data_IF_211063857010
#
_entry.id   IF_211063857010
#
_cell.length_a   1.000
_cell.length_b   1.000
_cell.length_c   1.000
_cell.angle_alpha   90.00
_cell.angle_beta   90.00
_cell.angle_gamma   90.00
#
_symmetry.space_group_name_H-M   'P 1'
#
loop_
_entity.id
_entity.type
_entity.pdbx_description
1 polymer ?
#
# COMPACT_ATOMS: atom_id res chain seq x y z
N UNK A 1 8.92 -4.36 -14.78
CA UNK A 1 9.24 -3.04 -14.28
C UNK A 1 7.73 -2.06 -14.37
N UNK A 2 7.04 -2.05 -15.35
CA UNK A 2 5.94 -1.19 -15.48
C UNK A 2 5.01 -1.55 -14.32
N UNK A 3 4.28 -2.99 -14.44
CA UNK A 3 3.59 -3.52 -13.26
C UNK A 3 4.15 -2.93 -11.67
N UNK A 4 5.16 -3.02 -11.62
CA UNK A 4 5.59 -2.43 -10.17
C UNK A 4 5.20 -1.15 -9.93
N UNK A 5 5.59 -0.34 -11.05
CA UNK A 5 5.24 1.05 -11.65
C UNK A 5 3.76 1.11 -11.11
N UNK A 6 2.78 0.63 -11.60
CA UNK A 6 1.37 0.59 -11.39
C UNK A 6 0.56 0.03 -10.00
N UNK A 7 1.84 -0.63 -9.23
CA UNK A 7 1.71 -0.22 -8.28
C UNK A 7 2.20 0.94 -6.95
N UNK A 8 2.53 2.09 -7.75
CA UNK A 8 2.83 3.01 -7.18
C UNK A 8 1.55 3.95 -6.14
N UNK A 9 1.81 4.64 -5.20
CA UNK A 9 1.70 4.93 -4.12
C UNK A 9 0.54 4.28 -3.19
N UNK A 10 0.35 4.79 -1.93
CA UNK A 10 -0.31 4.31 -0.85
C UNK A 10 -2.06 4.40 -1.51
N UNK A 11 -2.70 3.03 -1.63
CA UNK A 11 -4.46 3.05 -1.12
C UNK A 11 -4.46 2.94 0.07
N UNK A 12 -5.37 4.01 0.83
CA UNK A 12 -5.54 4.36 1.89
C UNK A 12 -7.05 3.30 2.76
N UNK A 13 -7.03 2.06 1.94
CA UNK A 13 -7.96 1.09 2.49
C UNK A 13 -6.99 -0.31 2.47
N UNK A 14 -7.84 -0.90 3.39
CA UNK A 14 -7.06 -2.81 3.27
C UNK A 14 -6.77 -3.05 1.83
N UNK A 15 -5.95 -3.61 2.04
CA UNK A 15 -5.44 -4.67 0.52
C UNK A 15 -4.89 -5.91 1.34
N UNK A 16 -5.54 -6.61 0.41
CA UNK A 16 -5.32 -8.17 0.70
C UNK A 16 -3.78 -8.91 0.51
N UNK A 17 -2.81 -8.17 0.29
CA UNK A 17 -1.71 -8.22 0.20
C UNK A 17 -0.86 -10.31 -0.19
N UNK A 18 -1.35 -10.45 0.79
CA UNK A 18 -1.00 -12.35 0.98
C UNK A 18 -1.42 -13.39 0.16
N UNK A 19 -2.35 -12.66 -0.29
CA UNK A 19 -3.77 -13.85 -1.16
C UNK A 19 -3.01 -14.44 -2.24
N UNK A 20 -1.59 -13.68 -2.83
CA UNK A 20 -1.02 -13.85 -4.41
C UNK A 20 -0.08 -15.50 -3.66
N UNK A 21 0.10 -15.59 -2.58
CA UNK A 21 1.70 -16.56 -2.10
C UNK A 21 1.00 -17.58 -2.07
N UNK A 22 -0.40 -18.66 -2.19
CA UNK A 22 -0.74 -19.83 -2.66
C UNK A 22 0.06 -19.81 -4.19
N UNK A 23 -0.23 -19.07 -4.91
CA UNK A 23 0.18 -18.58 -6.61
C UNK A 23 1.92 -18.84 -6.74
N UNK A 24 2.37 -17.80 -5.66
CA UNK A 24 4.09 -17.61 -5.73
C UNK A 24 4.14 -19.07 -5.80
N UNK A 25 4.16 -19.48 -4.01
CA UNK A 25 4.36 -20.98 -3.61
C UNK A 25 4.34 -22.32 -4.94
N UNK A 26 3.21 -21.82 -5.19
CA UNK A 26 2.96 -23.03 -6.77
C UNK A 26 4.15 -22.89 -8.26
N UNK A 27 4.48 -21.31 -8.35
CA UNK A 27 5.19 -21.08 -9.24
C UNK A 27 6.81 -21.44 -8.95
N UNK A 28 7.02 -22.75 -9.53
CA UNK A 28 8.61 -23.23 -9.29
C UNK A 28 9.80 -21.90 -9.71
N UNK A 29 9.70 -21.10 -10.72
CA UNK A 29 10.17 -19.99 -11.53
C UNK A 29 10.53 -19.16 -10.11
N UNK A 30 9.90 -18.93 -9.68
CA UNK A 30 10.43 -17.38 -8.24
C UNK A 30 11.07 -18.53 -7.59
N UNK A 31 12.01 -18.25 -7.13
CA UNK A 31 13.42 -18.44 -6.46
C UNK A 31 13.84 -17.30 -5.53
N UNK A 32 13.36 -15.93 -5.72
CA UNK A 32 13.31 -14.55 -4.88
C UNK A 32 12.04 -13.64 -4.83
N UNK A 33 11.94 -13.25 -3.79
CA UNK A 33 10.54 -12.76 -3.82
C UNK A 33 10.86 -11.53 -2.94
N UNK A 34 10.52 -9.91 -3.45
CA UNK A 34 10.38 -9.08 -2.76
C UNK A 34 8.98 -8.77 -2.70
N UNK A 35 8.77 -9.04 -1.18
CA UNK A 35 7.70 -8.32 -0.34
C UNK A 35 7.43 -6.95 -0.41
N UNK A 36 6.51 -6.10 -1.28
CA UNK A 36 6.10 -4.83 -0.17
C UNK A 36 4.83 -4.75 0.75
N UNK A 37 4.64 -4.49 1.79
CA UNK A 37 3.65 -4.66 2.98
C UNK A 37 3.87 -3.54 3.96
N UNK A 38 2.47 -3.40 4.59
CA UNK A 38 2.69 -2.72 6.23
C UNK A 38 3.06 -4.19 7.35
N UNK A 39 2.88 -3.42 8.33
CA UNK A 39 3.47 -4.20 9.82
C UNK A 39 2.58 -5.60 9.55
N UNK A 40 1.60 -5.45 9.96
CA UNK A 40 0.72 -6.59 9.98
C UNK A 40 0.77 -8.16 8.68
N UNK A 41 1.07 -7.45 7.67
CA UNK A 41 1.20 -8.43 6.57
C UNK A 41 2.88 -8.85 6.65
N UNK A 42 3.58 -7.90 7.04
CA UNK A 42 4.64 -8.71 7.24
C UNK A 42 4.92 -9.82 8.48
N UNK A 43 4.43 -9.84 9.82
CA UNK A 43 4.34 -10.48 10.70
C UNK A 43 3.28 -11.76 10.40
N UNK A 44 2.75 -11.40 9.68
CA UNK A 44 1.43 -12.95 9.33
C UNK A 44 2.40 -13.47 7.95
N UNK A 45 3.08 -12.76 6.79
CA UNK A 45 4.15 -13.24 5.94
C UNK A 45 4.82 -14.31 6.79
N UNK A 46 5.89 -13.32 7.86
CA UNK A 46 6.66 -14.16 8.43
C UNK A 46 5.94 -15.49 9.43
N UNK A 47 5.30 -15.23 9.85
CA UNK A 47 4.50 -16.37 10.86
C UNK A 47 4.14 -18.08 9.71
N UNK A 48 4.69 -17.91 8.73
CA UNK A 48 4.49 -19.03 8.08
C UNK A 48 4.96 -20.34 7.87
N UNK A 49 4.81 -21.19 8.21
CA UNK A 49 5.48 -22.45 8.19
C UNK A 49 5.91 -22.56 9.69
N UNK A 50 5.53 -21.64 10.59
CA UNK A 50 6.31 -22.41 12.18
C UNK A 50 7.34 -21.35 12.10
N UNK A 51 7.57 -19.97 11.20
CA UNK A 51 8.73 -19.06 11.30
C UNK A 51 9.58 -19.50 9.75
N UNK A 52 9.32 -20.29 8.82
CA UNK A 52 10.09 -20.64 7.73
C UNK A 52 9.50 -20.40 6.59
N UNK A 53 9.32 -18.90 6.71
CA UNK A 53 8.27 -18.07 5.14
C UNK A 53 9.38 -18.68 3.66
N UNK A 54 10.67 -18.61 3.61
CA UNK A 54 11.31 -19.15 2.69
C UNK A 54 10.76 -20.58 2.42
N UNK A 55 10.93 -21.28 3.27
CA UNK A 55 10.48 -22.67 2.90
C UNK A 55 8.93 -22.88 2.34
N UNK A 56 7.92 -22.27 3.55
CA UNK A 56 6.63 -22.37 3.22
C UNK A 56 6.24 -21.99 1.30
N UNK A 57 6.70 -21.11 0.59
CA UNK A 57 6.76 -20.04 -0.28
C UNK A 57 7.77 -21.09 -1.51
N UNK A 58 9.08 -22.10 -1.34
CA UNK A 58 9.33 -22.48 -2.30
C UNK A 58 11.00 -21.74 -2.65
N UNK A 59 11.30 -20.79 -1.95
CA UNK A 59 12.30 -19.83 -2.03
C UNK A 59 13.51 -20.33 -1.73
N UNK A 60 14.96 -19.73 -2.40
CA UNK A 60 16.14 -19.96 -1.91
C UNK A 60 16.53 -19.46 -0.49
N UNK A 61 17.45 -20.25 0.25
CA UNK A 61 17.49 -19.42 1.03
C UNK A 61 17.98 -18.06 1.15
N UNK A 62 17.67 -17.08 2.19
CA UNK A 62 17.71 -15.51 1.95
C UNK A 62 17.21 -14.84 0.99
N UNK A 63 16.16 -15.54 0.03
CA UNK A 63 15.81 -15.33 -1.10
C UNK A 63 14.32 -14.34 -0.79
N UNK A 64 13.97 -13.97 0.13
CA UNK A 64 13.06 -13.33 0.89
C UNK A 64 13.24 -12.08 1.01
N UNK A 65 13.00 -11.04 0.15
CA UNK A 65 13.55 -9.68 0.75
C UNK A 65 12.18 -8.88 1.39
N UNK A 66 12.13 -8.09 2.43
CA UNK A 66 10.76 -7.10 2.74
C UNK A 66 10.86 -5.99 3.08
N UNK A 67 10.26 -4.99 1.94
CA UNK A 67 10.09 -3.39 2.14
C UNK A 67 8.72 -3.50 3.18
N UNK A 68 8.73 -3.19 4.22
CA UNK A 68 8.18 -2.49 4.93
C UNK A 68 7.43 -1.45 5.06
N UNK A 69 6.69 -0.80 5.09
CA UNK A 69 5.51 0.51 5.23
C UNK A 69 5.42 0.94 6.85
N UNK A 70 5.98 1.63 7.45
CA UNK A 70 5.02 2.17 8.42
C UNK A 70 3.31 2.36 7.94
N UNK A 71 2.05 1.86 9.21
CA UNK A 71 1.21 2.07 8.39
C UNK A 71 -0.13 1.95 10.24
N UNK A 72 -0.74 3.38 10.34
CA UNK A 72 -1.75 3.25 11.35
C UNK A 72 -2.65 3.98 10.78
N UNK A 73 -3.72 3.71 11.56
CA UNK A 73 -5.10 3.98 10.72
C UNK A 73 -5.84 3.95 9.55
N UNK A 74 -5.09 2.59 9.00
CA UNK A 74 -5.90 1.89 7.34
C UNK A 74 -7.71 1.94 7.67
N UNK A 75 -8.24 2.34 6.71
CA UNK A 75 -9.42 2.76 6.44
C UNK A 75 -9.96 1.01 6.04
N UNK A 76 -11.31 0.27 6.46
CA UNK A 76 -11.85 -0.87 6.05
C UNK A 76 -11.81 -1.59 4.55
N UNK A 77 -12.69 -0.46 3.96
CA UNK A 77 -13.11 -0.47 2.66
C UNK A 77 -12.57 1.02 1.80
N UNK A 78 -12.47 0.91 0.30
CA UNK A 78 -12.39 2.25 -0.19
C UNK A 78 -13.39 3.61 -0.41
N UNK A 79 -14.55 2.98 0.23
CA UNK A 79 -15.88 3.81 0.57
C UNK A 79 -15.54 4.80 1.72
N UNK A 80 -15.35 3.59 2.85
CA UNK A 80 -14.96 4.61 4.46
C UNK A 80 -13.72 5.40 4.25
N UNK A 81 -12.95 4.92 3.10
CA UNK A 81 -11.64 6.07 2.92
C UNK A 81 -12.05 7.50 2.65
N UNK A 82 -12.88 7.16 1.36
CA UNK A 82 -13.67 8.30 0.00
C UNK A 82 -14.43 8.95 1.31
N UNK A 83 -15.36 8.31 2.20
CA UNK A 83 -16.12 9.21 3.38
C UNK A 83 -15.08 10.12 4.44
N UNK A 84 -13.93 9.80 4.53
CA UNK A 84 -13.25 10.61 4.97
C UNK A 84 -12.71 11.39 4.28
N UNK A 85 -11.78 11.32 3.04
CA UNK A 85 -11.57 12.02 2.85
C UNK A 85 -12.75 13.25 2.02
N UNK A 86 -14.05 13.21 2.12
CA UNK A 86 -15.19 13.92 1.76
C UNK A 86 -15.54 15.04 2.74
N UNK A 87 -15.02 14.96 3.93
CA UNK A 87 -15.39 15.27 5.07
C UNK A 87 -13.58 16.79 4.79
N UNK A 88 -12.80 16.58 4.46
CA UNK A 88 -11.50 17.36 4.56
C UNK A 88 -12.10 18.66 4.18
N UNK A 89 -11.33 19.78 4.88
CA UNK A 89 -10.97 20.98 4.34
C UNK A 89 -10.57 21.44 3.28
N UNK A 90 -11.18 22.07 2.52
CA UNK A 90 -10.88 22.52 1.00
C UNK A 90 -10.73 21.47 -0.13
N UNK A 91 -11.18 20.00 0.07
CA UNK A 91 -11.86 19.10 -0.51
C UNK A 91 -13.25 18.90 -0.95
N UNK A 92 -14.10 18.39 0.16
CA UNK A 92 -15.55 19.02 0.42
C UNK A 92 -15.69 17.07 -0.83
N UNK A 93 -17.17 17.02 -0.69
CA UNK A 93 -17.25 16.02 -1.19
C UNK A 93 -17.73 15.91 -2.91
N UNK A 94 -17.33 17.60 -3.12
CA UNK A 94 -16.97 17.84 -4.73
C UNK A 94 -15.80 18.06 -5.25
N UNK A 95 -14.39 17.62 -4.72
CA UNK A 95 -13.58 17.44 -4.93
C UNK A 95 -13.25 15.96 -4.49
N UNK A 96 -13.76 15.22 -3.48
CA UNK A 96 -13.34 13.69 -3.09
C UNK A 96 -12.88 12.91 -4.40
N UNK A 97 -13.19 12.81 -5.23
CA UNK A 97 -13.22 12.11 -6.56
C UNK A 97 -11.73 12.41 -7.31
N UNK A 98 -11.08 13.81 -6.90
CA UNK A 98 -9.99 14.57 -7.13
C UNK A 98 -8.61 14.16 -6.79
N UNK A 99 -8.86 13.41 -5.26
CA UNK A 99 -7.98 12.95 -4.12
C UNK A 99 -7.54 12.10 -4.71
N UNK A 100 -5.67 12.01 -4.83
CA UNK A 100 -4.83 11.22 -5.51
C UNK A 100 -3.80 10.09 -4.45
N UNK A 101 -3.90 10.97 -3.33
CA UNK A 101 -3.03 11.04 -2.40
C UNK A 101 -3.85 11.75 -0.73
N UNK A 102 -3.74 11.08 0.21
CA UNK A 102 -3.63 12.31 1.46
C UNK A 102 -2.39 11.44 2.61
N UNK A 103 -2.06 12.74 3.46
CA UNK A 103 -0.88 12.03 4.38
C UNK A 103 -1.19 13.12 5.80
N UNK A 104 -1.57 11.71 6.71
CA UNK A 104 -1.29 13.09 8.22
C UNK A 104 -0.26 13.06 8.76
N UNK A 105 0.24 14.80 8.36
CA UNK A 105 1.70 15.41 8.26
C UNK A 105 1.98 15.96 9.84
N UNK A 106 3.57 16.11 10.08
CA UNK A 106 3.79 16.35 11.43
C UNK A 106 3.15 18.10 12.19
N UNK A 107 2.43 18.55 11.42
CA UNK A 107 2.42 20.11 11.18
C UNK A 107 0.60 20.01 11.77
N UNK A 108 0.11 18.73 12.44
CA UNK A 108 -1.27 18.14 12.55
C UNK A 108 -2.52 18.48 11.89
N UNK A 109 -2.06 18.30 10.10
CA UNK A 109 -2.90 18.94 9.55
C UNK A 109 -3.11 17.84 8.54
N UNK A 110 -4.02 17.29 7.76
CA UNK A 110 -4.63 16.35 6.65
C UNK A 110 -3.81 17.18 5.11
N UNK A 111 -2.61 16.41 4.57
CA UNK A 111 -2.76 17.37 3.21
C UNK A 111 -3.23 16.03 2.47
N UNK A 112 -4.24 16.67 1.53
CA UNK A 112 -4.86 16.07 0.46
C UNK A 112 -3.68 16.23 -1.25
N UNK A 113 -2.66 15.46 -1.92
CA UNK A 113 -2.63 15.81 -2.96
C UNK A 113 -3.83 15.69 -4.13
N UNK A 114 -4.38 16.78 -5.06
CA UNK A 114 -5.71 16.43 -5.85
C UNK A 114 -4.97 16.37 -7.29
N UNK A 115 -5.99 15.69 -8.36
CA UNK A 115 -5.48 15.67 -9.73
C UNK A 115 -5.42 17.06 -9.95
N UNK A 116 -4.35 17.52 -10.64
CA UNK A 116 -4.11 18.79 -11.10
C UNK A 116 -4.64 19.19 -12.11
N UNK A 117 -5.88 20.61 -12.71
CA UNK A 117 -6.58 21.18 -13.56
C UNK A 117 -5.11 21.33 -14.37
N UNK A 118 -5.32 20.08 -15.53
CA UNK A 118 -4.91 20.36 -16.49
C UNK A 118 -3.34 21.27 -16.68
N UNK A 119 -3.20 22.37 -15.46
CA UNK A 119 -1.96 23.37 -15.94
C UNK A 119 -0.80 22.99 -14.72
N UNK A 120 -0.03 23.24 -14.91
CA UNK A 120 1.09 22.84 -14.12
C UNK A 120 1.17 23.91 -13.43
N UNK A 121 1.70 23.51 -11.85
CA UNK A 121 1.68 24.49 -10.91
C UNK A 121 2.14 23.56 -9.78
N UNK A 122 3.77 23.93 -9.54
CA UNK A 122 4.49 23.55 -8.10
C UNK A 122 3.83 24.07 -6.93
N UNK A 123 3.10 23.50 -6.19
CA UNK A 123 2.90 23.73 -4.79
C UNK A 123 3.15 23.07 -3.46
N UNK A 124 4.21 22.72 -2.66
CA UNK A 124 4.75 23.32 -2.30
C UNK A 124 4.18 24.19 -1.16
N UNK A 125 4.48 23.57 0.10
CA UNK A 125 3.93 23.97 1.45
C UNK A 125 2.91 22.38 2.39
#
# INVERSE_FOLDING_TARGET
AEEVLQGRRVKPSLCPSLEVLDEVAADESIRRLLFCGVGCAVQALRSLNGAAPEAALGLLPGGLYVLGTHCVDNSPTPEASQAFVSTLPGVGAERANDVLAYEFMADFRVHARLKEDGGGGEGGG
#
